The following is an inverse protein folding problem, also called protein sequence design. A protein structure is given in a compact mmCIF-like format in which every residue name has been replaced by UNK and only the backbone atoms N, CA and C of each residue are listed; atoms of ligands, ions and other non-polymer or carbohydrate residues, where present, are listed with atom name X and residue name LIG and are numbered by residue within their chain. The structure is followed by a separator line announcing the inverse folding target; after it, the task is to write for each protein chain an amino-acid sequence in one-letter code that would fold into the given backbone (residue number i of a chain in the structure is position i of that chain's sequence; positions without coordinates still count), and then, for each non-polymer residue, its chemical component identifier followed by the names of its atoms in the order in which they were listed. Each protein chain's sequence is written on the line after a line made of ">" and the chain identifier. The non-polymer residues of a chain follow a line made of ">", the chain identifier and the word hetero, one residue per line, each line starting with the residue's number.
data_IF_954186046032
#
_entry.id   IF_954186046032
#
_cell.length_a   1.000
_cell.length_b   1.000
_cell.length_c   1.000
_cell.angle_alpha   90.00
_cell.angle_beta   90.00
_cell.angle_gamma   90.00
#
_symmetry.space_group_name_H-M   'P 1'
#
loop_
_entity.id
_entity.type
_entity.pdbx_description
1 polymer ?
#
# COMPACT_ATOMS: atom_id res chain seq x y z
N UNK A 1 19.73 -14.35 18.47
CA UNK A 1 19.27 -14.28 19.54
C UNK A 1 18.12 -14.05 20.08
N UNK A 2 17.38 -14.23 21.32
CA UNK A 2 15.99 -15.04 21.59
C UNK A 2 15.07 -13.76 21.97
N UNK A 3 15.58 -12.28 22.31
CA UNK A 3 14.73 -11.12 22.63
C UNK A 3 15.24 -10.03 22.43
N UNK A 4 14.86 -8.96 22.62
CA UNK A 4 15.59 -8.01 22.21
C UNK A 4 14.37 -6.77 23.55
N UNK A 5 14.99 -6.03 23.82
CA UNK A 5 14.43 -4.93 24.96
C UNK A 5 14.23 -3.82 24.18
N UNK A 6 12.45 -3.36 24.51
CA UNK A 6 11.62 -2.01 23.53
C UNK A 6 12.00 -1.06 24.59
N UNK A 7 12.57 0.13 24.13
CA UNK A 7 12.25 1.65 24.83
C UNK A 7 10.64 1.75 25.33
N UNK A 8 9.37 0.69 24.88
CA UNK A 8 8.49 1.16 25.70
C UNK A 8 7.08 0.24 24.68
N UNK A 9 6.12 -0.33 24.94
CA UNK A 9 5.09 -1.15 24.49
C UNK A 9 4.31 0.09 23.39
N UNK A 10 3.37 0.13 23.08
CA UNK A 10 2.27 1.14 21.89
C UNK A 10 2.38 2.51 22.39
N UNK A 11 2.41 2.78 23.58
CA UNK A 11 2.80 3.99 24.09
C UNK A 11 4.15 3.98 25.20
N UNK A 12 4.19 5.44 25.56
CA UNK A 12 5.42 5.55 26.04
C UNK A 12 5.24 5.09 27.59
N UNK A 13 3.96 5.54 28.24
CA UNK A 13 3.76 4.73 29.46
C UNK A 13 3.73 3.01 29.65
N UNK A 14 3.47 2.34 28.68
CA UNK A 14 3.23 1.16 28.66
C UNK A 14 4.98 0.52 28.42
N UNK A 15 5.59 0.20 30.14
CA UNK A 15 7.25 -0.41 30.22
C UNK A 15 7.06 -1.39 31.66
N UNK A 16 7.28 -2.52 31.11
CA UNK A 16 8.58 -2.55 30.30
C UNK A 16 7.78 -3.02 28.91
N UNK A 17 8.91 -3.95 27.96
CA UNK A 17 8.16 -3.70 26.79
C UNK A 17 9.90 -4.61 26.17
N UNK A 18 9.01 -5.62 25.38
CA UNK A 18 10.11 -6.53 24.26
C UNK A 18 9.63 -7.43 23.43
N UNK A 19 10.25 -7.66 22.64
CA UNK A 19 9.76 -8.78 21.51
C UNK A 19 10.58 -9.79 21.93
N UNK A 20 10.40 -11.45 21.90
CA UNK A 20 11.09 -12.58 22.29
C UNK A 20 10.22 -13.85 21.67
N UNK A 21 11.11 -14.95 21.39
CA UNK A 21 10.24 -16.01 21.25
C UNK A 21 10.32 -17.27 21.90
N UNK A 22 9.62 -17.60 22.83
CA UNK A 22 9.46 -18.81 23.30
C UNK A 22 10.34 -19.97 23.13
N UNK A 23 10.65 -20.52 22.05
CA UNK A 23 11.56 -21.42 21.39
C UNK A 23 12.39 -20.69 19.82
N UNK A 24 13.22 -21.16 19.93
CA UNK A 24 14.45 -21.03 18.67
C UNK A 24 14.89 -19.50 18.89
N UNK A 25 15.25 -18.75 17.72
CA UNK A 25 16.02 -17.22 17.84
C UNK A 25 14.66 -16.38 17.50
N UNK A 26 15.07 -15.19 17.43
CA UNK A 26 14.00 -14.23 16.20
C UNK A 26 14.80 -14.43 15.26
N UNK A 27 13.86 -14.35 14.15
CA UNK A 27 14.44 -14.75 12.71
C UNK A 27 15.15 -13.26 11.97
N UNK A 28 15.94 -12.46 13.12
CA UNK A 28 15.96 -10.53 12.61
C UNK A 28 17.21 -10.66 12.88
N UNK A 29 18.27 -9.28 12.38
CA UNK A 29 19.71 -9.31 12.75
C UNK A 29 18.50 -7.60 12.64
N UNK A 30 19.52 -6.60 13.59
CA UNK A 30 18.77 -5.06 13.63
C UNK A 30 20.55 -4.33 12.91
N UNK A 31 20.61 -4.48 11.64
CA UNK A 31 22.36 -3.95 11.43
C UNK A 31 22.22 -2.52 11.73
N UNK A 32 21.30 -1.26 11.65
CA UNK A 32 20.77 -0.07 12.24
C UNK A 32 20.24 0.07 13.06
N UNK A 33 20.24 1.57 14.04
CA UNK A 33 18.95 2.00 14.35
C UNK A 33 18.55 1.31 15.69
N UNK A 34 17.27 1.33 16.31
CA UNK A 34 16.93 0.98 17.43
C UNK A 34 15.27 0.77 17.16
N UNK A 35 14.94 0.13 16.96
CA UNK A 35 13.26 -0.64 16.41
C UNK A 35 12.22 -0.39 17.92
N UNK A 36 11.46 0.44 17.60
CA UNK A 36 10.20 0.02 18.57
C UNK A 36 9.34 -1.08 18.47
N UNK A 37 8.11 -0.74 19.17
CA UNK A 37 7.23 -1.83 19.44
C UNK A 37 6.43 -2.10 18.10
N UNK A 38 5.79 -0.79 18.22
CA UNK A 38 5.24 -0.71 16.34
C UNK A 38 5.60 -0.58 15.49
N UNK A 39 7.17 -0.66 15.56
CA UNK A 39 8.11 -0.60 14.06
C UNK A 39 7.92 -2.15 14.20
N UNK A 40 8.24 -3.05 15.29
CA UNK A 40 8.19 -4.58 15.06
C UNK A 40 6.29 -4.90 14.30
N UNK A 41 5.51 -4.79 14.86
CA UNK A 41 4.31 -4.58 14.26
C UNK A 41 3.95 -4.20 12.80
N UNK A 42 4.51 -3.13 12.41
CA UNK A 42 4.51 -2.87 10.67
C UNK A 42 5.77 -3.95 10.01
N UNK A 43 6.68 -3.99 10.90
CA UNK A 43 8.00 -4.97 10.11
C UNK A 43 7.60 -7.01 9.55
N UNK A 44 6.84 -6.80 10.76
CA UNK A 44 6.37 -8.11 10.23
C UNK A 44 5.13 -8.55 9.64
N UNK A 45 4.62 -8.01 9.55
CA UNK A 45 2.97 -8.06 8.54
C UNK A 45 3.56 -7.42 7.02
N UNK A 46 4.38 -6.44 7.38
CA UNK A 46 4.83 -5.80 5.74
C UNK A 46 5.94 -7.25 4.77
N UNK A 47 7.01 -8.01 5.61
CA UNK A 47 7.38 -9.14 5.61
C UNK A 47 6.75 -9.73 5.02
N UNK A 48 5.42 -10.19 5.80
CA UNK A 48 4.63 -11.37 5.40
C UNK A 48 3.82 -10.90 3.48
N UNK A 49 3.51 -9.47 3.67
CA UNK A 49 2.46 -9.27 2.57
C UNK A 49 3.73 -9.32 1.26
N UNK A 50 4.79 -8.77 1.44
CA UNK A 50 6.09 -9.14 0.38
C UNK A 50 6.67 -10.40 -0.59
N UNK A 51 6.83 -11.26 1.04
CA UNK A 51 6.99 -12.50 0.30
C UNK A 51 5.71 -12.93 -0.15
N UNK A 52 4.74 -12.85 0.22
CA UNK A 52 3.18 -13.83 -0.71
C UNK A 52 3.53 -13.19 -2.04
N UNK A 53 3.56 -11.85 -1.93
CA UNK A 53 3.35 -11.04 -3.52
C UNK A 53 4.33 -11.42 -4.90
N UNK A 54 5.64 -11.76 -3.64
CA UNK A 54 6.92 -12.18 -4.53
C UNK A 54 7.09 -13.75 -4.50
N UNK A 55 6.18 -14.75 -4.21
CA UNK A 55 5.60 -16.21 -3.85
C UNK A 55 4.71 -16.33 -4.96
N UNK A 56 3.40 -15.23 -4.95
CA UNK A 56 2.79 -15.40 -6.12
C UNK A 56 2.57 -15.22 -7.64
N UNK A 57 3.70 -13.85 -7.79
CA UNK A 57 3.82 -13.48 -8.89
C UNK A 57 4.87 -13.83 -9.51
N UNK A 58 6.14 -13.73 -8.99
CA UNK A 58 7.63 -14.29 -9.06
C UNK A 58 8.33 -12.87 -9.59
N UNK A 59 7.64 -11.92 -8.98
CA UNK A 59 8.31 -10.33 -9.00
C UNK A 59 8.58 -9.85 -7.68
N UNK A 60 9.69 -9.04 -7.85
CA UNK A 60 10.55 -8.27 -6.30
C UNK A 60 9.10 -7.59 -6.43
N UNK A 61 8.94 -7.32 -4.60
CA UNK A 61 7.71 -7.00 -4.70
C UNK A 61 7.73 -6.12 -3.46
N UNK A 62 7.25 -4.72 -2.87
CA UNK A 62 7.58 -4.15 -2.06
C UNK A 62 6.15 -3.15 -1.08
N UNK A 63 6.39 -3.01 0.03
CA UNK A 63 5.25 -2.11 0.77
C UNK A 63 5.38 -1.16 1.89
N UNK A 64 4.98 -0.58 1.71
CA UNK A 64 5.25 0.95 2.33
C UNK A 64 3.44 0.66 3.76
N UNK A 65 4.29 0.74 4.55
CA UNK A 65 3.21 -0.03 6.23
C UNK A 65 3.47 1.67 7.40
N UNK A 66 2.23 2.04 7.77
CA UNK A 66 1.77 2.90 8.57
C UNK A 66 0.84 2.30 9.25
N UNK A 67 0.77 2.35 10.39
CA UNK A 67 0.20 1.89 11.72
C UNK A 67 -0.60 0.51 11.43
N UNK A 68 0.33 -0.24 11.07
CA UNK A 68 -0.11 -1.95 10.97
C UNK A 68 -1.15 -1.92 10.05
N UNK A 69 -0.68 -1.27 8.58
CA UNK A 69 -1.88 -1.83 7.55
C UNK A 69 -0.78 -0.61 6.55
N UNK A 70 -0.82 -1.68 5.38
CA UNK A 70 -0.33 -1.37 4.10
C UNK A 70 -0.80 0.34 3.58
N UNK A 71 -0.59 1.47 3.49
CA UNK A 71 -0.42 2.73 3.02
C UNK A 71 -0.34 2.75 1.61
N UNK A 72 0.70 1.73 0.81
CA UNK A 72 0.33 0.93 -0.16
C UNK A 72 1.61 0.40 -0.61
N UNK A 73 1.19 -1.05 -1.50
CA UNK A 73 2.02 -2.26 -1.83
C UNK A 73 2.30 -2.60 -3.29
N UNK A 74 3.41 -3.29 -4.33
CA UNK A 74 3.69 -3.23 -5.50
C UNK A 74 4.39 -3.95 -5.87
N UNK A 75 4.06 -4.57 -7.18
CA UNK A 75 5.29 -5.49 -8.13
C UNK A 75 5.98 -4.80 -8.68
N UNK A 76 7.42 -5.58 -8.76
CA UNK A 76 8.22 -4.59 -9.41
C UNK A 76 8.32 -4.91 -10.92
N UNK A 77 6.90 -3.64 -11.39
CA UNK A 77 7.27 -3.55 -13.14
C UNK A 77 7.95 -2.21 -13.31
N UNK A 78 8.34 -1.75 -14.70
CA UNK A 78 8.81 -0.51 -14.97
C UNK A 78 7.76 0.47 -15.19
N UNK A 79 8.69 1.81 -14.43
CA UNK A 79 7.28 2.86 -14.10
C UNK A 79 7.27 3.50 -15.29
N UNK A 80 6.65 3.80 -16.09
CA UNK A 80 6.42 5.10 -17.28
C UNK A 80 6.73 6.28 -16.91
N UNK A 81 6.82 7.34 -17.71
CA UNK A 81 7.23 8.35 -17.90
C UNK A 81 6.81 9.53 -16.55
N UNK A 82 4.91 9.28 -16.90
CA UNK A 82 4.14 9.86 -16.29
C UNK A 82 4.21 9.49 -14.98
N UNK A 83 4.41 8.30 -14.93
CA UNK A 83 4.46 7.76 -12.81
C UNK A 83 6.33 7.84 -12.47
N UNK A 84 6.98 8.24 -13.52
CA UNK A 84 8.33 8.59 -12.99
C UNK A 84 8.31 10.24 -12.26
N UNK A 85 7.18 10.99 -13.28
CA UNK A 85 7.28 12.65 -13.27
C UNK A 85 6.89 12.27 -11.91
N UNK A 86 5.22 12.04 -11.82
CA UNK A 86 4.55 12.11 -9.96
C UNK A 86 5.02 11.46 -9.10
N UNK A 87 5.98 10.44 -8.86
CA UNK A 87 6.97 9.85 -8.06
C UNK A 87 8.54 10.44 -7.89
N UNK A 88 8.65 12.02 -8.44
CA UNK A 88 9.77 12.56 -8.53
C UNK A 88 10.98 11.84 -8.71
N UNK A 89 10.78 10.86 -9.74
CA UNK A 89 12.01 10.06 -10.56
C UNK A 89 12.59 11.21 -11.77
N UNK A 90 13.45 10.89 -12.02
CA UNK A 90 13.81 11.22 -13.47
C UNK A 90 13.70 10.76 -14.35
N UNK A 91 13.07 11.11 -15.87
CA UNK A 91 12.35 10.29 -16.84
C UNK A 91 13.52 9.29 -17.20
N UNK A 92 15.07 10.10 -17.68
CA UNK A 92 15.85 9.08 -17.96
C UNK A 92 16.26 7.93 -17.20
N UNK A 93 15.61 7.85 -15.36
CA UNK A 93 16.40 7.14 -14.81
C UNK A 93 16.01 5.52 -15.23
N UNK A 94 17.24 4.93 -15.20
CA UNK A 94 16.84 3.40 -15.40
C UNK A 94 16.74 2.90 -13.97
N UNK A 95 15.36 2.28 -13.90
CA UNK A 95 15.18 1.95 -12.02
C UNK A 95 15.45 0.05 -12.10
N UNK A 96 16.01 -0.47 -11.10
CA UNK A 96 15.62 -1.73 -11.00
C UNK A 96 13.85 -2.46 -10.63
N UNK A 97 13.81 -3.40 -10.62
CA UNK A 97 12.76 -4.39 -10.26
C UNK A 97 12.15 -3.63 -8.72
N UNK A 98 13.05 -3.87 -7.85
CA UNK A 98 12.66 -3.57 -6.90
C UNK A 98 12.74 -2.40 -6.57
N UNK A 99 13.80 -1.48 -7.04
CA UNK A 99 13.39 0.47 -6.83
C UNK A 99 11.62 0.55 -7.28
N UNK A 100 11.59 0.36 -8.40
CA UNK A 100 10.37 0.23 -9.06
C UNK A 100 8.80 -0.41 -8.38
N UNK A 101 8.81 -1.65 -7.33
CA UNK A 101 8.03 -2.02 -6.55
C UNK A 101 8.02 -0.90 -5.55
N UNK A 102 9.07 -0.74 -4.68
CA UNK A 102 8.79 0.49 -3.81
C UNK A 102 8.69 1.63 -3.84
N UNK A 103 9.02 2.53 -5.02
CA UNK A 103 8.35 3.64 -5.57
C UNK A 103 7.16 3.69 -5.77
N UNK A 104 6.21 2.89 -6.11
CA UNK A 104 4.85 2.31 -6.63
C UNK A 104 4.27 2.66 -5.20
N UNK A 105 4.89 1.34 -4.13
CA UNK A 105 4.48 1.18 -2.70
C UNK A 105 4.32 1.94 -2.40
N UNK A 106 5.43 2.94 -2.28
CA UNK A 106 4.82 4.69 -1.08
C UNK A 106 4.18 5.43 -2.02
N UNK A 107 4.49 5.63 -3.51
CA UNK A 107 3.60 6.34 -4.54
C UNK A 107 1.99 6.28 -4.66
N UNK A 108 1.21 4.63 -3.67
CA UNK A 108 -0.32 4.90 -3.49
C UNK A 108 -1.11 6.06 -3.02
N UNK A 109 -0.16 6.43 -1.77
CA UNK A 109 -1.01 7.51 -0.90
C UNK A 109 0.84 8.20 -0.27
N UNK A 110 0.94 9.02 -0.58
CA UNK A 110 2.40 9.66 -0.04
C UNK A 110 2.35 10.57 0.74
N UNK A 111 0.87 11.07 1.54
CA UNK A 111 0.77 11.32 2.91
C UNK A 111 0.44 9.91 3.76
N UNK A 112 0.11 9.21 3.78
CA UNK A 112 -0.16 7.97 4.83
C UNK A 112 1.62 7.35 4.40
N UNK A 113 2.22 7.36 3.49
CA UNK A 113 3.37 7.17 3.46
C UNK A 113 4.25 8.01 4.46
N UNK A 114 4.13 9.28 5.03
CA UNK A 114 5.15 9.90 5.86
C UNK A 114 5.45 9.32 7.18
N UNK A 115 6.78 9.18 7.01
CA UNK A 115 7.30 8.12 8.07
C UNK A 115 6.60 6.26 8.29
N UNK A 116 6.65 6.04 7.00
CA UNK A 116 6.42 4.31 6.43
C UNK A 116 7.62 3.21 6.98
N UNK A 117 6.73 2.18 7.36
CA UNK A 117 7.89 0.85 7.47
C UNK A 117 8.28 0.50 6.17
N UNK A 118 9.03 0.51 5.16
CA UNK A 118 9.29 -0.12 4.33
C UNK A 118 10.15 -1.55 4.50
N UNK A 119 9.09 -2.67 3.58
CA UNK A 119 9.47 -3.83 3.39
C UNK A 119 9.94 -4.31 2.05
N UNK A 120 10.79 -5.45 1.69
CA UNK A 120 11.12 -5.34 0.50
C UNK A 120 11.33 -7.21 0.79
N UNK A 121 10.76 -7.49 -0.41
CA UNK A 121 11.00 -9.15 -1.00
C UNK A 121 12.02 -9.42 -1.19
N UNK A 122 13.29 -8.67 -2.25
CA UNK A 122 14.53 -9.23 -2.34
C UNK A 122 15.39 -8.05 -2.05
N UNK A 123 17.35 -8.32 -2.27
CA UNK A 123 18.16 -7.14 -1.45
C UNK A 123 17.69 -5.80 -1.88
N UNK A 124 17.46 -4.97 -1.11
CA UNK A 124 17.79 -3.72 -1.30
C UNK A 124 18.87 -3.12 -1.92
N UNK A 125 18.95 -2.36 -3.17
CA UNK A 125 20.21 -1.93 -3.73
C UNK A 125 19.94 -0.62 -3.49
N UNK A 126 21.38 0.03 -4.13
CA UNK A 126 21.63 1.34 -3.91
C UNK A 126 20.43 2.36 -4.81
N UNK A 127 19.88 1.96 -6.11
CA UNK A 127 18.79 2.77 -6.32
C UNK A 127 17.56 2.76 -5.10
N UNK A 128 16.87 1.74 -4.64
CA UNK A 128 16.15 1.73 -3.56
C UNK A 128 16.36 2.80 -2.61
N UNK A 129 17.77 2.61 -1.87
CA UNK A 129 17.87 3.48 -1.14
C UNK A 129 18.51 4.52 -1.42
N UNK A 130 18.85 4.96 -2.32
CA UNK A 130 19.07 6.78 -2.61
C UNK A 130 17.87 7.49 -2.87
N UNK A 131 16.77 6.63 -3.75
CA UNK A 131 15.05 7.50 -3.48
C UNK A 131 14.56 7.77 -1.94
N UNK A 132 14.69 6.30 -1.33
CA UNK A 132 14.29 6.06 0.48
C UNK A 132 15.47 7.37 0.74
N UNK A 133 16.10 7.45 0.62
CA UNK A 133 17.10 8.12 0.89
C UNK A 133 16.65 10.05 1.59
N UNK A 134 16.28 10.16 0.39
CA UNK A 134 15.11 11.81 -0.25
C UNK A 134 14.21 11.90 0.82
N UNK A 135 13.32 10.96 1.24
CA UNK A 135 11.73 10.46 1.94
C UNK A 135 11.94 10.24 3.94
N UNK A 136 10.68 10.91 4.03
CA UNK A 136 10.35 10.48 5.62
C UNK A 136 10.39 9.15 5.58
N UNK A 137 11.11 8.25 6.29
CA UNK A 137 10.36 7.02 6.80
C UNK A 137 10.75 6.50 8.47
N UNK A 138 10.37 6.21 8.76
CA UNK A 138 10.59 4.82 10.14
C UNK A 138 11.77 4.30 10.51
N UNK A 139 11.45 2.99 9.08
CA UNK A 139 12.49 1.98 9.24
C UNK A 139 12.43 1.09 7.69
N UNK A 140 13.35 -0.06 7.78
CA UNK A 140 12.93 -1.00 6.57
C UNK A 140 13.28 -2.24 7.23
N UNK A 141 12.42 -3.05 6.44
CA UNK A 141 13.19 -4.83 6.25
C UNK A 141 13.57 -5.11 5.07
N UNK A 142 14.05 -6.48 4.67
CA UNK A 142 14.62 -6.41 3.96
C UNK A 142 15.27 -8.39 4.12
N UNK A 143 15.37 -8.89 3.22
CA UNK A 143 16.47 -10.17 3.29
C UNK A 143 17.81 -9.92 2.96
N UNK A 144 18.33 -8.77 2.23
CA UNK A 144 19.91 -8.82 2.18
C UNK A 144 19.40 -7.14 2.15
N UNK A 145 21.08 -6.59 1.72
CA UNK A 145 21.29 -4.96 1.75
C UNK A 145 22.33 -5.29 0.66
N UNK A 146 22.49 -4.80 -0.08
CA UNK A 146 24.28 -4.39 -0.04
C UNK A 146 24.90 -3.48 0.11
N UNK A 147 26.27 -3.69 0.19
CA UNK A 147 27.12 -2.83 0.63
C UNK A 147 26.81 -1.51 0.79
N UNK A 148 26.62 -0.63 -0.69
CA UNK A 148 26.38 0.80 -0.96
C UNK A 148 25.05 1.03 -0.53
N UNK A 149 23.92 -0.18 -0.67
CA UNK A 149 22.43 0.63 -0.30
C UNK A 149 22.52 0.69 1.67
N UNK A 150 23.12 -0.27 2.13
CA UNK A 150 22.97 -0.28 3.56
C UNK A 150 24.19 1.16 4.25
N UNK A 151 25.44 1.52 3.41
CA UNK A 151 25.64 2.94 3.50
C UNK A 151 24.93 4.10 3.46
N UNK A 152 24.19 3.90 1.99
CA UNK A 152 23.16 5.66 2.42
C UNK A 152 21.72 5.38 3.33
N UNK A 153 21.81 4.33 3.59
CA UNK A 153 20.64 3.92 4.85
C UNK A 153 21.19 4.32 6.06
N UNK A 154 21.86 4.02 6.61
CA UNK A 154 22.56 4.22 7.72
C UNK A 154 23.10 5.74 7.98
N UNK A 155 22.94 6.47 6.70
CA UNK A 155 23.09 8.16 6.74
C UNK A 155 22.27 8.96 6.87
N UNK A 156 21.14 7.61 6.83
CA UNK A 156 19.40 8.88 7.19
C UNK A 156 19.37 8.74 8.66
N UNK A 157 18.39 10.07 8.89
CA UNK A 157 18.23 10.63 10.51
C UNK A 157 19.31 10.24 11.48
N UNK A 158 20.45 11.21 10.75
CA UNK A 158 21.75 11.66 11.91
C UNK A 158 22.39 9.97 11.89
N UNK A 159 22.19 9.28 11.31
CA UNK A 159 23.04 7.95 11.85
C UNK A 159 22.26 6.69 12.61
N UNK A 160 20.49 7.35 12.95
CA UNK A 160 19.88 6.43 13.82
C UNK A 160 18.32 5.50 12.91
N UNK A 161 18.76 6.26 11.27
CA UNK A 161 17.47 4.73 10.58
C UNK A 161 17.82 3.83 10.76
N UNK A 162 16.17 3.02 11.11
CA UNK A 162 16.27 1.56 11.43
C UNK A 162 16.32 1.01 10.44
N UNK A 163 17.16 -0.21 10.34
CA UNK A 163 17.63 -1.15 9.19
C UNK A 163 17.59 -2.67 9.84
N UNK A 164 16.50 -3.46 9.20
CA UNK A 164 16.23 -4.83 9.91
C UNK A 164 16.70 -5.63 8.58
N UNK A 165 17.56 -6.83 9.13
CA UNK A 165 17.44 -8.36 7.93
C UNK A 165 16.95 -9.07 8.49
N UNK A 166 15.68 -9.84 7.89
CA UNK A 166 14.96 -10.91 8.31
C UNK A 166 15.86 -12.43 6.94
N UNK A 167 15.67 -13.28 8.24
CA UNK A 167 15.99 -14.44 7.71
C UNK A 167 14.78 -14.98 6.67
N UNK A 168 14.88 -15.06 5.10
CA UNK A 168 13.83 -15.56 4.23
C UNK A 168 13.34 -16.96 4.52
N UNK A 169 14.08 -17.72 4.84
CA UNK A 169 13.42 -19.11 5.34
C UNK A 169 12.76 -19.47 6.52
N UNK A 170 12.94 -18.59 6.97
CA UNK A 170 11.97 -18.30 8.48
C UNK A 170 10.70 -18.54 8.07
N UNK A 171 9.63 -20.11 8.83
CA UNK A 171 8.37 -20.20 9.30
C UNK A 171 7.56 -19.80 10.17
N UNK A 172 6.73 -19.02 10.63
CA UNK A 172 6.09 -19.08 11.82
C UNK A 172 5.96 -20.36 12.78
N UNK A 173 5.64 -20.24 13.70
CA UNK A 173 4.70 -21.44 13.95
C UNK A 173 3.09 -21.79 13.97
N UNK A 174 2.95 -22.79 13.70
CA UNK A 174 1.55 -23.32 13.00
C UNK A 174 0.37 -22.30 13.69
N UNK A 175 0.48 -22.20 15.20
CA UNK A 175 -0.09 -22.03 16.09
C UNK A 175 -0.02 -20.55 16.40
N UNK A 176 -1.24 -19.73 16.56
CA UNK A 176 -0.61 -17.83 17.08
C UNK A 176 -1.81 -17.63 18.35
N UNK A 177 -1.08 -17.20 19.18
CA UNK A 177 -1.72 -16.59 20.26
C UNK A 177 -1.18 -15.01 20.47
N UNK A 178 -2.49 -14.53 21.05
CA UNK A 178 -2.76 -12.95 21.70
C UNK A 178 -3.34 -12.78 23.11
N UNK A 179 -3.14 -11.79 23.30
CA UNK A 179 -4.02 -11.31 25.17
C UNK A 179 -4.86 -10.17 24.73
N UNK A 180 -5.97 -10.69 25.09
CA UNK A 180 -6.84 -9.18 25.55
C UNK A 180 -7.27 -9.20 26.08
N UNK A 181 -7.20 -8.48 27.22
CA UNK A 181 -8.24 -8.02 28.28
C UNK A 181 -7.47 -9.24 29.53
N UNK A 182 -6.18 -9.78 29.07
CA UNK A 182 -5.25 -10.89 30.30
C UNK A 182 -5.92 -12.23 29.52
N UNK A 183 -6.85 -12.33 28.68
CA UNK A 183 -7.14 -13.63 28.19
C UNK A 183 -6.92 -13.81 26.70
N UNK A 184 -5.82 -14.80 26.88
CA UNK A 184 -5.41 -15.54 25.99
C UNK A 184 -6.60 -16.30 24.71
N UNK A 185 -6.35 -15.68 23.60
CA UNK A 185 -7.18 -15.93 22.53
C UNK A 185 -5.60 -17.05 21.63
N UNK A 186 -6.38 -18.32 21.29
CA UNK A 186 -5.21 -19.01 20.46
C UNK A 186 -6.37 -19.24 19.17
N UNK A 187 -5.58 -19.04 18.11
CA UNK A 187 -5.70 -19.56 16.59
C UNK A 187 -4.65 -20.07 15.74
N UNK A 188 -5.41 -21.18 14.44
CA UNK A 188 -4.06 -20.79 13.38
C UNK A 188 -3.50 -20.00 13.09
N UNK A 189 -2.30 -19.88 12.58
CA UNK A 189 -1.24 -18.74 12.05
C UNK A 189 -2.32 -19.00 10.23
N UNK A 190 -2.35 -17.68 9.67
CA UNK A 190 -3.13 -17.57 8.42
C UNK A 190 -2.06 -17.61 6.88
N UNK A 191 -1.98 -18.97 7.51
CA UNK A 191 -1.27 -19.93 5.98
C UNK A 191 -1.86 -19.77 4.63
N UNK A 192 -3.14 -19.05 3.99
CA UNK A 192 -3.85 -18.91 3.08
C UNK A 192 -3.04 -18.79 1.91
N UNK A 193 -2.89 -19.47 0.84
CA UNK A 193 -1.90 -19.09 -0.18
C UNK A 193 -2.71 -18.20 -1.30
N UNK A 194 -2.67 -17.29 -1.58
CA UNK A 194 -3.35 -16.55 -2.53
C UNK A 194 -2.80 -16.50 -3.93
N UNK A 195 -2.97 -17.00 -4.74
CA UNK A 195 -2.74 -17.89 -5.91
C UNK A 195 -3.73 -17.46 -7.66
N UNK A 196 -3.84 -17.55 -8.51
CA UNK A 196 -4.64 -17.87 -9.68
C UNK A 196 -5.29 -18.89 -9.61
N UNK A 197 -5.39 -20.00 -9.04
CA UNK A 197 -6.27 -20.72 -8.79
C UNK A 197 -7.84 -20.07 -8.08
N UNK A 198 -7.38 -18.87 -6.75
CA UNK A 198 -8.50 -18.88 -6.10
C UNK A 198 -9.08 -17.59 -7.00
N UNK A 199 -9.25 -17.75 -8.35
CA UNK A 199 -9.65 -16.58 -9.35
C UNK A 199 -10.47 -17.04 -10.49
N UNK A 200 -10.53 -18.48 -10.14
CA UNK A 200 -11.03 -19.12 -11.27
C UNK A 200 -13.12 -19.35 -11.03
N UNK A 201 -13.36 -18.88 -10.31
CA UNK A 201 -14.61 -19.28 -9.91
C UNK A 201 -15.52 -17.93 -10.03
N UNK A 202 -15.28 -17.22 -11.69
CA UNK A 202 -15.84 -15.90 -12.19
C UNK A 202 -17.26 -16.41 -12.32
N UNK A 203 -18.27 -15.38 -11.71
CA UNK A 203 -19.61 -15.48 -11.56
C UNK A 203 -20.38 -14.23 -12.56
N UNK A 204 -19.65 -13.41 -13.46
CA UNK A 204 -20.54 -12.75 -14.23
C UNK A 204 -20.63 -13.11 -15.69
N UNK A 205 -21.25 -12.82 -16.31
CA UNK A 205 -21.54 -12.99 -17.65
C UNK A 205 -20.05 -13.12 -18.53
N UNK A 206 -19.92 -11.29 -18.09
CA UNK A 206 -18.40 -11.10 -19.04
C UNK A 206 -17.27 -11.97 -18.26
N UNK A 207 -16.34 -13.16 -19.23
CA UNK A 207 -15.51 -14.01 -18.44
C UNK A 207 -14.25 -13.29 -18.78
N UNK A 208 -13.96 -12.42 -19.13
CA UNK A 208 -13.31 -12.02 -19.76
C UNK A 208 -11.86 -11.65 -18.87
N UNK A 209 -10.88 -12.28 -18.09
CA UNK A 209 -10.22 -12.04 -17.09
C UNK A 209 -8.47 -11.78 -17.86
N UNK A 210 -8.26 -10.68 -18.38
CA UNK A 210 -6.28 -10.51 -19.16
C UNK A 210 -5.60 -11.18 -17.59
N UNK A 211 -4.38 -11.06 -18.23
CA UNK A 211 -3.25 -11.82 -17.18
C UNK A 211 -2.87 -10.68 -16.11
N UNK A 212 -2.81 -9.32 -16.68
CA UNK A 212 -2.57 -7.60 -15.77
C UNK A 212 -3.91 -8.21 -14.48
N UNK A 213 -5.30 -8.04 -15.07
CA UNK A 213 -6.29 -8.41 -14.03
C UNK A 213 -5.98 -9.12 -13.34
N UNK A 214 -5.33 -10.36 -13.38
CA UNK A 214 -5.42 -11.60 -12.71
C UNK A 214 -4.35 -11.30 -11.53
N UNK A 215 -3.30 -10.11 -11.90
CA UNK A 215 -2.07 -9.98 -11.09
C UNK A 215 -2.65 -9.06 -10.47
N UNK A 216 -3.79 -7.78 -10.92
CA UNK A 216 -3.48 -6.56 -9.62
C UNK A 216 -4.73 -7.01 -8.84
N UNK A 217 -5.73 -8.66 -9.57
CA UNK A 217 -6.76 -8.98 -8.15
C UNK A 217 -5.63 -10.38 -6.99
N UNK A 218 -4.50 -10.55 -7.34
CA UNK A 218 -3.47 -11.12 -6.32
C UNK A 218 -2.78 -10.09 -5.64
N UNK A 219 -2.60 -8.91 -6.33
CA UNK A 219 -1.85 -7.68 -5.60
C UNK A 219 -2.57 -7.47 -4.48
N UNK A 220 -4.35 -7.23 -4.68
CA UNK A 220 -5.20 -6.75 -4.01
C UNK A 220 -5.56 -7.59 -2.91
N UNK A 221 -5.85 -9.00 -2.84
CA UNK A 221 -6.21 -9.92 -2.25
C UNK A 221 -4.96 -10.28 -1.18
N UNK A 222 -4.01 -10.23 -1.48
CA UNK A 222 -2.39 -10.48 -0.61
C UNK A 222 -2.55 -9.20 0.30
N UNK A 223 -2.36 -7.90 -0.20
CA UNK A 223 -2.61 -6.50 0.43
C UNK A 223 -3.54 -6.48 1.42
N UNK A 224 -5.06 -6.98 1.20
CA UNK A 224 -6.73 -7.24 1.90
C UNK A 224 -6.10 -7.85 3.30
N UNK A 225 -5.21 -9.62 2.78
CA UNK A 225 -5.16 -10.34 4.18
C UNK A 225 -3.91 -9.65 5.31
N UNK A 226 -3.26 -8.71 4.89
CA UNK A 226 -2.40 -8.03 5.71
C UNK A 226 -2.69 -6.22 6.15
N UNK A 227 -4.37 -6.33 6.10
CA UNK A 227 -4.58 -4.42 5.98
C UNK A 227 -5.88 -4.93 7.39
N UNK A 228 -5.72 -3.75 8.13
CA UNK A 228 -6.31 -4.00 9.48
C UNK A 228 -8.31 -3.93 8.99
N UNK A 229 -8.75 -4.81 9.29
CA UNK A 229 -10.38 -4.91 8.87
C UNK A 229 -11.20 -3.96 9.40
N UNK A 230 -12.06 -3.34 8.53
CA UNK A 230 -12.99 -4.35 7.47
C UNK A 230 -12.02 -3.41 6.15
N UNK A 231 -11.49 -3.94 5.09
CA UNK A 231 -10.56 -3.20 4.25
C UNK A 231 -11.36 -3.94 2.52
N UNK A 232 -10.56 -2.80 2.00
CA UNK A 232 -11.41 -2.66 0.62
C UNK A 232 -9.96 -1.93 -0.36
N UNK A 233 -9.39 -2.37 -1.34
CA UNK A 233 -8.07 -2.45 -2.07
C UNK A 233 -8.64 -2.05 -3.76
N UNK A 234 -8.27 -1.23 -3.93
CA UNK A 234 -8.07 -0.71 -5.32
C UNK A 234 -6.53 -0.96 -5.77
N UNK A 235 -6.61 -1.15 -7.15
CA UNK A 235 -4.84 -2.03 -7.90
C UNK A 235 -5.44 -1.49 -9.24
N UNK A 236 -4.06 -1.01 -9.73
CA UNK A 236 -3.39 -0.84 -11.18
C UNK A 236 -2.63 -0.78 -10.98
N UNK A 237 -2.20 -1.59 -12.82
CA UNK A 237 -0.61 -1.60 -12.98
C UNK A 237 -0.10 -2.61 -12.16
N UNK A 238 -0.32 -3.41 -11.63
CA UNK A 238 0.85 -4.37 -10.48
C UNK A 238 0.64 -3.17 -9.13
N UNK A 239 0.51 -2.15 -8.74
CA UNK A 239 -0.08 -1.59 -7.57
C UNK A 239 -1.40 -1.16 -6.85
N UNK A 240 -0.99 -0.67 -5.66
CA UNK A 240 -2.07 -0.59 -4.59
C UNK A 240 -2.10 1.12 -5.48
N UNK A 241 -3.72 1.68 -5.79
CA UNK A 241 -4.06 3.15 -5.80
C UNK A 241 -4.56 3.90 -5.09
N UNK A 242 -5.68 2.68 -4.07
CA UNK A 242 -6.38 2.62 -3.41
C UNK A 242 -6.38 2.03 -2.06
N UNK A 243 -6.32 2.54 -0.51
CA UNK A 243 -6.20 1.20 -0.09
C UNK A 243 -7.21 2.20 1.70
N UNK A 244 -8.40 1.23 1.51
CA UNK A 244 -9.29 1.34 3.06
C UNK A 244 -8.77 0.42 4.28
N UNK A 245 -8.44 0.91 5.18
CA UNK A 245 -8.51 0.32 6.62
C UNK A 245 -9.62 0.23 7.76
N UNK A 246 -9.35 -0.73 8.29
CA UNK A 246 -10.27 -0.14 9.83
C UNK A 246 -11.79 0.18 10.31
N UNK A 247 -12.33 0.57 8.65
CA UNK A 247 -13.62 0.69 8.53
C UNK A 247 -14.95 -0.75 8.83
N UNK A 248 -15.66 0.17 9.31
CA UNK A 248 -16.78 -0.56 10.20
C UNK A 248 -18.04 -0.97 8.77
N UNK A 249 -18.09 -0.39 8.12
CA UNK A 249 -19.32 -0.37 6.96
C UNK A 249 -18.43 -1.01 5.71
N UNK A 250 -19.33 -1.95 4.96
CA UNK A 250 -18.73 -1.57 4.00
C UNK A 250 -17.88 -0.95 2.65
N UNK A 251 -19.50 -0.05 2.27
CA UNK A 251 -19.99 0.98 1.39
C UNK A 251 -18.84 2.39 1.58
N UNK A 252 -18.55 2.63 2.89
CA UNK A 252 -17.93 3.50 3.43
C UNK A 252 -16.23 3.34 3.07
N UNK A 253 -15.76 1.99 3.61
CA UNK A 253 -14.46 1.41 3.04
C UNK A 253 -14.47 1.62 1.85
N UNK A 254 -15.40 1.03 1.02
CA UNK A 254 -15.39 0.56 -0.86
C UNK A 254 -15.32 2.43 -1.20
N UNK A 255 -16.10 3.43 -0.65
CA UNK A 255 -15.71 5.15 -0.94
C UNK A 255 -14.33 5.67 -0.48
N UNK A 256 -14.36 5.32 0.80
CA UNK A 256 -12.97 5.86 1.39
C UNK A 256 -11.46 5.01 0.23
N UNK A 257 -11.67 3.98 0.01
CA UNK A 257 -10.48 3.51 -0.83
C UNK A 257 -10.47 3.88 -2.05
N UNK A 258 -11.88 4.33 -2.71
CA UNK A 258 -12.43 4.41 -3.94
C UNK A 258 -11.71 6.18 -4.09
N UNK A 259 -11.84 6.82 -3.21
CA UNK A 259 -11.52 8.36 -3.29
C UNK A 259 -10.25 8.78 -2.82
N UNK A 260 -9.30 7.84 -2.44
CA UNK A 260 -7.71 7.78 -2.59
C UNK A 260 -6.88 7.11 -3.77
N UNK A 261 -8.06 6.04 -4.62
CA UNK A 261 -7.55 5.87 -6.09
C UNK A 261 -8.21 7.07 -6.95
N UNK A 262 -8.64 7.72 -6.64
CA UNK A 262 -9.31 9.01 -7.57
C UNK A 262 -8.36 10.23 -7.08
N UNK A 263 -7.57 10.64 -5.94
CA UNK A 263 -6.76 11.31 -5.65
C UNK A 263 -5.40 10.72 -6.23
N UNK A 264 -4.99 9.20 -6.26
CA UNK A 264 -4.22 9.23 -6.89
C UNK A 264 -3.51 9.58 -8.59
N UNK A 265 -5.08 9.25 -9.28
CA UNK A 265 -5.44 9.24 -10.59
C UNK A 265 -4.88 10.96 -10.69
N UNK A 266 -5.54 11.74 -9.96
CA UNK A 266 -5.50 13.12 -10.28
C UNK A 266 -4.34 14.16 -10.30
N UNK A 267 -3.20 13.18 -9.23
CA UNK A 267 -2.31 13.46 -9.77
C UNK A 267 -1.62 13.08 -10.83
N UNK A 268 -1.73 12.22 -11.98
CA UNK A 268 -1.55 12.48 -13.28
C UNK A 268 -2.16 13.58 -14.21
N UNK A 269 -2.95 14.47 -13.77
CA UNK A 269 -3.76 15.19 -14.33
C UNK A 269 -2.45 16.33 -14.56
N UNK A 270 -2.88 16.87 -16.24
CA UNK A 270 -1.56 17.44 -16.89
C UNK A 270 -1.39 19.13 -16.10
N UNK A 271 -2.36 19.59 -15.36
CA UNK A 271 -2.16 20.95 -14.46
C UNK A 271 -1.63 20.11 -13.44
N UNK A 272 -1.55 18.68 -12.85
CA UNK A 272 -1.01 18.83 -11.37
C UNK A 272 0.60 18.69 -11.88
N UNK A 273 0.52 17.74 -13.02
CA UNK A 273 2.21 17.48 -13.87
C UNK A 273 3.20 18.75 -14.13
N UNK A 274 1.89 19.74 -14.65
CA UNK A 274 2.72 21.39 -15.06
C UNK A 274 2.97 21.93 -13.69
N UNK A 275 2.64 21.77 -12.37
CA UNK A 275 3.06 22.69 -11.21
C UNK A 275 4.67 22.92 -10.94
N UNK A 276 4.71 24.15 -11.51
CA UNK A 276 6.30 24.45 -10.98
C UNK A 276 6.60 24.94 -9.26
N UNK A 277 7.34 23.89 -8.81
CA UNK A 277 7.42 24.55 -7.38
C UNK A 277 8.99 25.55 -7.01
N UNK A 278 8.65 26.19 -6.12
CA UNK A 278 10.40 26.91 -5.51
C UNK A 278 11.00 26.07 -5.71
N UNK A 279 12.27 26.46 -6.06
CA UNK A 279 13.96 25.96 -5.83
C UNK A 279 13.92 25.57 -4.37
N UNK A 280 14.57 24.15 -4.06
CA UNK A 280 14.87 23.84 -2.89
C UNK A 280 13.72 23.28 -2.16
N UNK A 281 12.08 23.36 -2.36
CA UNK A 281 11.20 22.86 -1.45
C UNK A 281 11.52 21.56 -1.38
N UNK A 282 11.23 21.05 0.02
CA UNK A 282 11.37 20.11 0.45
C UNK A 282 10.24 18.92 -0.32
N UNK A 283 10.87 17.43 -0.57
CA UNK A 283 9.87 16.41 -1.09
C UNK A 283 8.13 16.29 -0.41
N UNK A 284 8.26 16.31 1.22
CA UNK A 284 7.28 16.21 1.79
C UNK A 284 6.56 17.68 1.89
N UNK A 285 6.79 18.52 1.61
CA UNK A 285 6.47 20.19 1.27
C UNK A 285 5.30 19.89 0.06
N UNK A 286 6.46 19.72 -0.94
CA UNK A 286 5.76 19.40 -2.14
C UNK A 286 4.38 18.49 -2.05
N UNK A 287 4.37 16.98 -1.74
CA UNK A 287 3.33 16.63 -1.42
C UNK A 287 2.33 16.96 -0.94
N UNK A 288 2.35 17.47 0.63
CA UNK A 288 1.43 18.16 0.86
C UNK A 288 0.64 19.13 -0.15
N UNK A 289 1.35 20.27 -0.51
CA UNK A 289 0.99 21.20 -1.49
C UNK A 289 0.32 20.29 -3.24
N UNK A 290 0.40 19.51 -3.44
CA UNK A 290 -0.58 18.62 -4.28
C UNK A 290 -1.41 18.39 -3.82
N UNK A 291 -1.47 17.59 -2.54
CA UNK A 291 -2.75 16.64 -2.03
C UNK A 291 -3.96 18.05 -1.92
N UNK A 292 -3.30 19.17 -1.19
CA UNK A 292 -4.30 20.52 -0.95
C UNK A 292 -4.23 20.87 -2.39
N UNK A 293 -4.18 20.96 -3.00
CA UNK A 293 -3.77 21.51 -4.47
C UNK A 293 -5.10 20.92 -5.49
N UNK A 294 -5.35 19.00 -5.34
CA UNK A 294 -6.53 18.76 -5.62
C UNK A 294 -7.59 18.06 -4.96
N UNK A 295 -7.42 18.49 -3.50
CA UNK A 295 -8.84 18.36 -2.73
C UNK A 295 -9.61 19.60 -3.16
N UNK A 296 -11.03 20.02 -2.22
CA UNK A 296 -11.92 20.45 -2.01
C UNK A 296 -11.59 21.79 -1.40
N UNK A 297 -10.43 21.92 -0.85
CA UNK A 297 -9.96 23.13 -0.02
C UNK A 297 -8.60 23.66 -0.83
N UNK A 298 -8.29 23.71 -2.36
CA UNK A 298 -6.91 23.89 -3.30
C UNK A 298 -6.68 25.61 -2.31
N UNK A 299 -7.95 26.17 -2.35
CA UNK A 299 -7.87 27.76 -1.76
C UNK A 299 -6.71 27.88 -0.68
N UNK A 300 -6.51 27.18 -0.27
CA UNK A 300 -5.76 27.08 0.93
C UNK A 300 -4.18 27.26 0.67
N UNK A 301 -4.29 26.43 -0.63
CA UNK A 301 -2.54 26.37 -1.11
C UNK A 301 -2.57 27.56 -2.21
N UNK A 302 -3.40 28.00 -2.59
CA UNK A 302 -3.57 29.05 -3.59
C UNK A 302 -3.79 30.43 -2.94
N UNK A 303 -3.96 30.56 -1.52
CA UNK A 303 -4.39 31.61 -0.78
C UNK A 303 -2.64 32.84 -1.10
N UNK A 304 -3.23 34.09 -1.25
CA UNK A 304 -2.49 34.89 -1.49
C UNK A 304 -1.42 35.06 -0.32
N UNK A 305 0.03 34.76 -0.31
CA UNK A 305 1.17 34.73 0.64
C UNK A 305 1.64 33.60 1.02
N UNK A 306 0.48 32.39 0.77
CA UNK A 306 1.12 30.96 0.58
C UNK A 306 1.43 30.32 -0.23
N UNK A 307 0.81 30.37 -1.59
CA UNK A 307 1.00 30.24 -2.98
C UNK A 307 2.51 30.19 -3.43
N UNK A 308 3.06 31.70 -2.96
CA UNK A 308 4.43 32.16 -3.51
C UNK A 308 5.50 31.60 -2.30
N UNK A 309 5.31 30.60 -1.50
CA UNK A 309 6.02 29.76 -0.68
C UNK A 309 6.43 28.49 -1.48
N UNK A 310 5.22 28.07 -2.18
CA UNK A 310 5.44 26.56 -2.89
C UNK A 310 5.48 26.81 -3.85
N UNK A 311 5.04 27.41 -4.69
CA UNK A 311 5.34 27.56 -6.68
C UNK A 311 5.76 28.30 -7.10
N UNK A 312 6.54 28.81 -8.09
CA UNK A 312 6.87 29.67 -8.97
C UNK A 312 6.44 31.05 -8.93
N UNK A 313 4.92 30.26 -9.81
CA UNK A 313 3.94 31.06 -10.68
C UNK A 313 2.59 30.42 -9.98
N UNK A 314 1.57 30.80 -9.87
CA UNK A 314 -0.09 30.85 -8.90
C UNK A 314 -0.65 29.97 -9.83
N UNK A 315 -0.68 28.41 -9.27
CA UNK A 315 -1.83 27.94 -10.32
C UNK A 315 -2.98 27.98 -10.69
N UNK A 316 -3.14 27.81 -11.72
CA UNK A 316 -4.55 27.93 -12.18
C UNK A 316 -5.28 26.52 -10.89
N UNK A 317 -6.95 27.12 -10.74
CA UNK A 317 -7.40 25.73 -9.72
C UNK A 317 -7.80 24.71 -11.22
N UNK A 318 -8.02 23.60 -9.82
CA UNK A 318 -8.21 22.68 -10.84
C UNK A 318 -9.73 22.01 -10.34
N UNK A 319 -10.89 22.44 -11.16
CA UNK A 319 -12.48 22.66 -10.77
C UNK A 319 -12.77 21.65 -10.31
N UNK A 320 -13.94 21.46 -10.07
CA UNK A 320 -14.83 19.76 -9.70
C UNK A 320 -15.35 19.25 -11.05
N UNK A 321 -15.38 19.64 -11.87
CA UNK A 321 -15.83 19.44 -12.99
C UNK A 321 -14.59 18.87 -13.68
N UNK A 322 -14.02 20.01 -13.71
CA UNK A 322 -11.82 19.21 -14.64
C UNK A 322 -11.91 17.69 -13.93
N UNK A 323 -11.89 17.80 -12.13
CA UNK A 323 -11.52 16.54 -11.59
C UNK A 323 -12.41 15.36 -11.94
N UNK A 324 -13.75 15.69 -11.75
CA UNK A 324 -14.79 14.70 -12.31
C UNK A 324 -14.35 14.26 -13.91
N UNK A 325 -14.40 14.94 -14.33
CA UNK A 325 -13.99 15.07 -16.19
C UNK A 325 -12.60 13.95 -16.14
N UNK A 326 -11.88 14.15 -15.68
CA UNK A 326 -10.42 13.37 -15.52
C UNK A 326 -10.37 12.32 -14.90
N UNK A 327 -11.13 11.62 -14.07
CA UNK A 327 -11.63 10.65 -12.85
C UNK A 327 -12.37 9.84 -14.33
N UNK A 328 -13.34 10.08 -14.66
CA UNK A 328 -14.52 9.35 -15.64
C UNK A 328 -13.48 8.66 -16.86
N UNK A 329 -12.11 9.21 -17.16
CA UNK A 329 -11.30 8.49 -17.99
C UNK A 329 -10.07 7.78 -17.78
N UNK A 330 -10.72 6.75 -16.09
CA UNK A 330 -10.07 6.03 -15.87
C UNK A 330 -10.47 4.87 -16.44
N UNK A 331 -9.58 3.62 -15.95
CA UNK A 331 -10.30 2.37 -16.56
C UNK A 331 -9.25 1.44 -16.20
N UNK A 332 -9.46 0.14 -16.56
CA UNK A 332 -8.99 -1.23 -16.24
C UNK A 332 -8.11 -1.07 -14.87
N UNK A 333 -9.09 -0.77 -13.76
CA UNK A 333 -8.85 -0.70 -12.31
C UNK A 333 -9.14 -2.04 -11.91
N UNK A 334 -8.61 -2.57 -10.72
CA UNK A 334 -9.10 -4.01 -10.34
C UNK A 334 -9.42 -3.23 -8.89
N UNK A 335 -10.67 -4.07 -7.93
CA UNK A 335 -10.98 -4.16 -6.70
C UNK A 335 -11.19 -5.44 -5.75
N UNK A 336 -10.28 -5.49 -4.50
CA UNK A 336 -10.52 -6.72 -3.83
C UNK A 336 -11.25 -6.20 -2.86
N UNK A 337 -12.02 -7.02 -2.05
CA UNK A 337 -12.47 -7.07 -1.21
C UNK A 337 -12.41 -8.15 0.08
N UNK A 338 -11.98 -7.74 1.24
CA UNK A 338 -11.75 -8.66 2.22
C UNK A 338 -13.13 -9.67 2.91
N UNK A 339 -14.12 -9.11 2.71
CA UNK A 339 -15.47 -9.86 2.92
C UNK A 339 -15.89 -9.52 1.68
N UNK A 340 -17.62 -9.83 1.79
CA UNK A 340 -18.52 -10.10 0.71
C UNK A 340 -19.23 -8.38 0.16
N UNK A 341 -19.53 -7.93 -0.67
CA UNK A 341 -20.20 -6.92 -0.78
C UNK A 341 -21.84 -7.14 -0.58
N UNK A 342 -22.47 -6.57 0.51
CA UNK A 342 -23.83 -6.67 1.13
C UNK A 342 -24.72 -6.12 -0.29
N UNK A 343 -24.56 -5.21 -1.07
CA UNK A 343 -24.90 -4.87 -2.30
C UNK A 343 -24.47 -3.71 -3.35
N UNK A 344 -24.94 -4.34 -4.12
CA UNK A 344 -24.77 -3.66 -6.01
C UNK A 344 -23.60 -1.93 -5.28
N UNK A 345 -24.28 -1.24 -4.44
CA UNK A 345 -24.28 0.18 -4.27
C UNK A 345 -22.67 0.39 -3.97
N UNK A 346 -21.67 -1.00 -3.82
CA UNK A 346 -20.52 -1.00 -3.98
C UNK A 346 -20.13 -1.51 -4.79
N UNK A 347 -20.18 -1.76 -6.27
CA UNK A 347 -20.14 -1.70 -7.62
C UNK A 347 -20.44 -0.64 -8.17
N UNK A 348 -21.31 -0.29 -8.14
CA UNK A 348 -21.88 1.56 -8.38
C UNK A 348 -20.61 2.57 -7.83
N UNK A 349 -20.28 2.43 -6.92
CA UNK A 349 -18.80 3.09 -6.30
C UNK A 349 -17.84 3.10 -7.09
N UNK A 350 -17.30 1.94 -6.86
CA UNK A 350 -16.55 1.12 -7.76
C UNK A 350 -16.23 1.47 -9.28
N UNK A 351 -17.28 1.30 -9.98
CA UNK A 351 -16.85 1.78 -11.29
C UNK A 351 -16.91 3.34 -11.44
N UNK A 352 -17.13 4.27 -10.75
CA UNK A 352 -17.09 5.43 -11.44
C UNK A 352 -15.20 6.09 -10.51
N UNK A 353 -14.58 4.88 -9.82
CA UNK A 353 -13.23 5.18 -10.59
C UNK A 353 -12.48 3.63 -11.51
N UNK A 354 -12.90 3.86 -12.26
CA UNK A 354 -12.82 2.81 -13.51
C UNK A 354 -12.52 1.74 -13.15
N UNK A 355 -13.41 1.11 -12.22
CA UNK A 355 -13.14 -0.65 -12.27
C UNK A 355 -13.79 -1.16 -12.96
N UNK A 356 -12.90 -2.66 -13.56
CA UNK A 356 -13.45 -3.21 -14.68
C UNK A 356 -13.47 -5.02 -13.83
N UNK A 357 -12.55 -5.21 -12.60
CA UNK A 357 -12.67 -6.15 -12.37
C UNK A 357 -12.35 -6.47 -11.01
N UNK A 358 -13.26 -7.06 -10.02
CA UNK A 358 -13.52 -7.38 -9.19
C UNK A 358 -13.08 -9.06 -8.57
N UNK A 359 -12.48 -8.92 -7.42
CA UNK A 359 -12.28 -9.97 -6.58
C UNK A 359 -13.32 -9.92 -4.53
N UNK A 360 -13.84 -11.29 -4.20
CA UNK A 360 -14.62 -11.10 -3.32
C UNK A 360 -15.02 -12.37 -2.90
N UNK A 361 -14.99 -13.07 -2.10
CA UNK A 361 -15.77 -13.86 -1.48
C UNK A 361 -16.68 -14.46 -2.13
N UNK A 362 -17.65 -13.96 -2.13
CA UNK A 362 -19.21 -14.23 -2.19
C UNK A 362 -19.85 -14.80 -0.69
N UNK A 363 -20.84 -14.96 -0.70
CA UNK A 363 -21.79 -15.49 0.48
C UNK A 363 -22.51 -14.13 0.69
N UNK A 364 -22.88 -13.32 0.22
CA UNK A 364 -24.22 -12.26 0.49
C UNK A 364 -25.48 -13.10 0.36
N UNK A 365 -26.51 -12.99 1.30
CA UNK A 365 -27.99 -12.96 0.58
C UNK A 365 -27.86 -12.43 -0.57
N UNK A 366 -27.81 -11.05 -0.99
CA UNK A 366 -27.74 -10.45 -2.06
C UNK A 366 -26.59 -10.50 -3.38
N UNK A 367 -25.69 -11.58 -3.12
CA UNK A 367 -25.03 -11.85 -4.24
C UNK A 367 -25.59 -11.61 -5.65
N UNK A 368 -27.08 -12.02 -6.20
CA UNK A 368 -27.68 -11.92 -6.97
C UNK A 368 -27.97 -10.16 -7.55
N UNK A 369 -28.12 -9.23 -6.63
CA UNK A 369 -27.85 -8.01 -7.29
C UNK A 369 -26.57 -7.42 -6.78
N UNK A 370 -25.60 -7.96 -6.63
CA UNK A 370 -23.65 -7.68 -6.61
C UNK A 370 -23.51 -8.34 -8.29
N UNK A 371 -23.82 -9.34 -8.76
CA UNK A 371 -23.27 -10.13 -10.18
C UNK A 371 -24.29 -9.25 -10.80
N UNK A 372 -25.57 -8.96 -11.16
CA UNK A 372 -26.47 -8.31 -11.52
C UNK A 372 -25.75 -6.49 -12.17
N UNK A 373 -25.49 -6.12 -10.49
CA UNK A 373 -25.08 -4.69 -10.61
C UNK A 373 -23.44 -4.70 -11.59
N UNK A 374 -22.87 -5.91 -11.66
CA UNK A 374 -21.75 -6.14 -12.20
C UNK A 374 -21.93 -6.56 -14.10
N UNK A 375 -22.78 -7.10 -14.20
CA UNK A 375 -23.29 -7.81 -15.45
C UNK A 375 -24.12 -6.34 -16.26
N UNK A 376 -24.32 -4.98 -15.38
CA UNK A 376 -25.26 -4.23 -15.99
C UNK A 376 -23.88 -3.06 -16.71
N UNK A 377 -22.62 -3.15 -16.54
CA UNK A 377 -21.43 -2.46 -16.21
C UNK A 377 -20.02 -3.27 -17.15
N UNK A 378 -20.72 -4.59 -17.13
CA UNK A 378 -19.86 -5.47 -18.10
C UNK A 378 -18.31 -5.65 -17.40
N UNK A 379 -18.77 -5.72 -15.87
CA UNK A 379 -17.72 -5.75 -15.17
C UNK A 379 -17.19 -7.83 -15.01
N UNK A 380 -16.03 -7.99 -14.66
CA UNK A 380 -16.19 -9.67 -14.68
C UNK A 380 -15.86 -9.48 -12.63
N UNK A 381 -16.50 -10.44 -12.23
CA UNK A 381 -16.19 -10.59 -10.99
C UNK A 381 -15.81 -12.15 -10.51
N UNK A 382 -14.80 -12.18 -9.74
CA UNK A 382 -14.24 -13.61 -8.95
C UNK A 382 -14.99 -13.75 -7.87
N UNK A 383 -15.23 -15.04 -7.41
CA UNK A 383 -15.83 -15.13 -6.25
C UNK A 383 -14.65 -16.15 -5.18
N UNK A 384 -13.57 -15.73 -4.37
CA UNK A 384 -12.52 -16.54 -3.98
C UNK A 384 -13.38 -17.24 -2.84
N UNK A 385 -14.06 -17.59 -2.54
CA UNK A 385 -14.59 -18.50 -1.41
C UNK A 385 -13.91 -18.15 0.11
N UNK A 386 -12.92 -17.21 -0.03
CA UNK A 386 -12.13 -17.31 1.50
C UNK A 386 -12.32 -15.93 1.58
N UNK A 387 -12.93 -15.36 3.21
CA UNK A 387 -12.45 -13.91 3.97
C UNK A 387 -11.04 -13.90 4.56
N UNK A 388 -10.90 -12.35 4.67
CA UNK A 388 -9.24 -12.02 4.56
C UNK A 388 -9.19 -11.39 6.03
N UNK A 389 -9.96 -11.65 7.07
CA UNK A 389 -9.88 -10.52 7.86
C UNK A 389 -8.64 -10.61 8.73
N UNK A 390 -8.71 -9.11 9.36
CA UNK A 390 -7.30 -9.13 9.83
C UNK A 390 -7.13 -7.81 10.89
N UNK A 391 -6.79 -8.70 12.32
CA UNK A 391 -6.94 -7.56 13.66
C UNK A 391 -6.01 -7.37 14.77
#
# INVERSE_FOLDING_TARGET
>A
MTELELKYGCNPNQKPSRIYMKEGELPITVLNGKPGYINFMDAFNSWQLVRELKAATGMPSAASFKHVSPAGAAIGTPLSDVEKQIYFVDTDEELSPIACAYIRARGADRLCSYGDWVALSDECDAQTAAYLKGEVSDGIIAPSYSDEALEILKSKRGGRYTVIQIDPAYEPAAIERREIFGITFEQGHNNLKIDADMLTNIVTENKELPEQAKLDMIVSLITLKYTQSNSVCYVKNGQTIGVGAGQQSRIHCTRLAGNKADNWFLRHHPKVLGLQFVDGIRRPDRDNAIDIYISDEYEDVLAEGVWQTKFKVKPEPLTAEEKKAWVATQSGVTVGSDAFFPFGDNVERAKKSGVAYIAQPGGSIRDDNVIETCNKYGIVMSFTGIRLFHH
#
